data_IF_385376610270
#
_entry.id   IF_385376610270
#
_cell.length_a   1.000
_cell.length_b   1.000
_cell.length_c   1.000
_cell.angle_alpha   90.00
_cell.angle_beta   90.00
_cell.angle_gamma   90.00
#
_symmetry.space_group_name_H-M   'P 1'
#
loop_
_entity.id
_entity.type
_entity.pdbx_description
1 polymer ?
#
# COMPACT_ATOMS: atom_id res chain seq x y z
N UNK A 1 -4.37 -3.44 -3.45
CA UNK A 1 -3.21 -3.79 -2.83
C UNK A 1 -1.95 -2.83 -3.48
N UNK A 2 -1.98 -1.68 -3.16
CA UNK A 2 -0.57 -0.72 -3.60
C UNK A 2 0.96 -1.61 -3.32
N UNK A 3 1.70 -1.84 -4.60
CA UNK A 3 2.91 -1.90 -5.00
C UNK A 3 3.63 -0.74 -4.29
N UNK A 4 3.52 0.05 -4.09
CA UNK A 4 4.47 1.13 -3.91
C UNK A 4 4.12 2.44 -2.43
N UNK A 5 2.75 1.83 -1.55
CA UNK A 5 2.31 2.11 -0.62
C UNK A 5 2.33 3.88 -0.55
N UNK A 6 2.25 4.42 -1.86
CA UNK A 6 1.87 5.76 -1.89
C UNK A 6 0.76 6.08 -1.80
N UNK A 7 -0.47 5.50 -1.73
CA UNK A 7 -1.97 6.09 -1.54
C UNK A 7 -2.25 6.75 0.10
N UNK A 8 -1.66 6.42 0.90
CA UNK A 8 -2.24 6.70 2.61
C UNK A 8 -1.27 8.11 2.58
N UNK A 9 -0.09 7.39 1.60
CA UNK A 9 1.11 9.05 2.07
C UNK A 9 -0.03 9.99 1.09
N UNK A 10 0.11 10.07 0.24
CA UNK A 10 -0.67 11.07 -0.93
C UNK A 10 -2.11 11.49 -0.07
N UNK A 11 -2.67 10.97 0.69
CA UNK A 11 -3.97 11.45 1.31
C UNK A 11 -3.66 12.17 2.61
N UNK A 12 -2.46 11.40 3.50
CA UNK A 12 -2.13 12.60 4.16
C UNK A 12 -1.68 13.82 4.28
N UNK A 13 -0.41 13.71 2.67
CA UNK A 13 -0.07 15.03 2.26
C UNK A 13 -1.06 16.34 1.84
N UNK A 14 -2.11 15.52 1.17
CA UNK A 14 -3.27 16.34 1.12
C UNK A 14 -3.86 16.93 2.00
N UNK A 15 -4.21 16.07 3.10
CA UNK A 15 -5.03 16.36 4.26
C UNK A 15 -4.39 17.81 4.76
N UNK A 16 -3.07 17.42 4.85
CA UNK A 16 -1.86 18.33 5.94
C UNK A 16 -1.79 19.98 4.72
N UNK A 17 -2.12 19.67 3.45
CA UNK A 17 -2.20 21.42 3.05
C UNK A 17 -2.95 21.87 2.70
N UNK A 18 -4.22 21.01 3.04
CA UNK A 18 -5.60 21.59 2.79
C UNK A 18 -6.03 22.13 4.13
N UNK A 19 -6.02 21.27 5.13
CA UNK A 19 -6.50 21.91 6.68
C UNK A 19 -5.42 22.57 6.79
N UNK A 20 -4.17 21.81 7.28
CA UNK A 20 -2.89 22.58 8.09
C UNK A 20 -2.56 21.65 9.38
N UNK A 21 -3.53 20.82 9.39
CA UNK A 21 -3.56 19.34 10.36
C UNK A 21 -2.66 18.48 10.18
N UNK A 22 -2.05 17.48 11.20
CA UNK A 22 -1.01 16.56 11.29
C UNK A 22 -2.16 15.71 11.35
N UNK A 23 -1.90 14.22 10.17
CA UNK A 23 -2.68 13.36 10.38
C UNK A 23 -2.22 12.81 11.73
N UNK A 24 -3.73 12.18 12.68
CA UNK A 24 -3.63 11.59 13.87
C UNK A 24 -3.76 10.02 13.67
N UNK A 25 -2.78 8.85 14.44
CA UNK A 25 -3.18 7.43 14.04
C UNK A 25 -2.52 7.05 15.56
N UNK A 26 -3.79 6.09 15.54
CA UNK A 26 -3.78 4.99 16.59
C UNK A 26 -3.62 3.72 16.38
N UNK A 27 -2.52 3.10 17.46
CA UNK A 27 -2.26 1.55 16.79
C UNK A 27 -2.02 0.39 18.07
N UNK A 28 -2.07 -0.31 17.69
CA UNK A 28 -1.91 -1.86 18.34
C UNK A 28 -2.02 -2.84 18.10
N UNK A 29 -0.89 -3.39 17.89
CA UNK A 29 -0.45 -4.64 17.80
C UNK A 29 -1.24 -5.83 18.39
N UNK A 30 -1.27 -7.22 18.10
CA UNK A 30 -2.08 -8.15 18.37
C UNK A 30 -1.36 -8.44 20.04
N UNK A 31 0.09 -8.61 19.63
CA UNK A 31 1.04 -9.24 20.98
C UNK A 31 1.25 -8.14 22.01
N UNK A 32 0.98 -6.58 21.63
CA UNK A 32 1.00 -5.18 22.16
C UNK A 32 0.54 -5.27 24.06
N UNK A 33 1.16 -4.60 24.61
CA UNK A 33 0.56 -4.00 26.14
C UNK A 33 -0.51 -3.20 26.06
N UNK A 34 -0.74 -2.63 24.95
CA UNK A 34 -0.69 -1.45 24.84
C UNK A 34 -1.16 -0.70 23.69
N UNK A 35 -2.07 0.39 22.99
CA UNK A 35 -2.40 0.95 22.14
C UNK A 35 -1.18 2.42 22.29
N UNK A 36 -0.66 2.81 20.93
CA UNK A 36 -0.04 4.38 20.99
C UNK A 36 -0.67 5.09 19.85
N UNK A 37 -0.40 6.85 20.44
CA UNK A 37 -1.25 7.62 19.64
C UNK A 37 -0.23 8.48 18.60
N UNK A 38 -0.26 8.56 17.54
CA UNK A 38 1.04 9.38 17.02
C UNK A 38 0.18 10.98 16.45
N UNK A 39 0.91 11.72 16.52
CA UNK A 39 0.47 13.01 15.47
C UNK A 39 1.96 13.20 14.34
N UNK A 40 1.12 13.17 13.03
CA UNK A 40 2.46 12.93 11.95
C UNK A 40 1.95 13.90 10.79
N UNK A 41 2.95 14.92 10.82
CA UNK A 41 3.19 15.56 9.42
C UNK A 41 4.30 14.97 8.75
N UNK A 42 4.05 15.49 7.09
CA UNK A 42 4.68 15.38 6.28
C UNK A 42 5.50 16.67 5.74
N UNK A 43 7.18 16.35 6.29
CA UNK A 43 7.95 17.76 5.92
C UNK A 43 8.43 17.56 4.04
N UNK A 44 7.40 18.32 3.37
CA UNK A 44 7.44 18.77 1.84
C UNK A 44 8.70 18.90 1.85
N UNK A 45 9.98 19.24 2.10
CA UNK A 45 11.40 19.66 1.53
C UNK A 45 12.13 18.19 1.25
N UNK A 46 11.73 17.61 2.79
CA UNK A 46 12.58 16.47 2.72
C UNK A 46 11.38 14.85 2.25
N UNK A 47 10.73 15.14 2.22
CA UNK A 47 9.35 13.98 1.77
C UNK A 47 10.10 12.79 3.21
N UNK A 48 10.05 13.37 4.26
CA UNK A 48 10.07 12.65 5.14
C UNK A 48 8.73 12.74 6.27
N UNK A 49 8.61 11.68 6.75
CA UNK A 49 7.93 11.92 8.33
C UNK A 49 8.07 12.64 9.35
N UNK A 50 7.52 13.56 9.79
CA UNK A 50 7.61 14.33 11.48
C UNK A 50 6.89 13.64 12.11
N UNK A 51 6.91 13.51 13.43
CA UNK A 51 6.21 12.64 14.59
C UNK A 51 5.64 13.77 15.20
N UNK A 52 4.86 14.46 15.18
CA UNK A 52 4.90 15.65 16.79
C UNK A 52 4.31 14.80 17.29
N UNK A 53 3.63 14.38 17.80
CA UNK A 53 3.50 13.34 19.33
C UNK A 53 3.46 12.01 19.17
N UNK A 54 3.81 11.29 20.13
CA UNK A 54 4.28 9.73 20.04
C UNK A 54 3.71 9.39 21.32
N UNK A 55 2.61 8.97 22.09
CA UNK A 55 2.21 8.97 23.68
C UNK A 55 1.45 7.58 23.59
N UNK A 56 1.24 7.24 24.80
CA UNK A 56 0.55 5.93 24.94
C UNK A 56 -0.65 6.18 25.14
N UNK A 57 -2.00 4.95 24.83
CA UNK A 57 -3.10 5.28 24.83
C UNK A 57 -3.51 4.39 25.05
N UNK A 58 -5.31 4.47 25.73
CA UNK A 58 -6.14 3.07 25.66
C UNK A 58 -6.79 3.04 24.57
N UNK A 59 -7.26 1.16 24.10
CA UNK A 59 -8.29 1.49 22.80
C UNK A 59 -8.75 0.15 23.30
N UNK A 60 -9.79 -0.06 23.21
CA UNK A 60 -10.71 -1.22 23.18
C UNK A 60 -10.69 -2.31 22.60
N UNK A 61 -10.38 -2.25 21.30
CA UNK A 61 -10.25 -3.09 20.61
C UNK A 61 -9.04 -4.08 20.76
N UNK A 62 -8.88 -5.53 20.25
CA UNK A 62 -7.63 -6.28 20.44
C UNK A 62 -6.50 -6.02 19.75
N UNK A 63 -6.50 -5.52 18.61
CA UNK A 63 -5.07 -5.32 17.49
C UNK A 63 -5.94 -4.05 16.47
N UNK A 64 -5.62 -3.47 15.38
CA UNK A 64 -5.39 -2.85 14.52
C UNK A 64 -4.82 -1.12 14.44
N UNK A 65 -5.58 -0.62 13.51
CA UNK A 65 -4.94 0.91 13.13
C UNK A 65 -6.01 1.86 12.81
N UNK A 66 -6.21 3.05 13.16
CA UNK A 66 -6.87 4.22 13.09
C UNK A 66 -6.76 5.16 12.22
N UNK A 67 -7.12 5.68 11.33
CA UNK A 67 -6.39 6.73 11.13
C UNK A 67 -7.23 7.72 10.77
N UNK A 68 -7.08 9.04 11.12
CA UNK A 68 -7.71 10.27 10.85
C UNK A 68 -7.07 11.50 10.44
N UNK A 69 -7.86 12.03 9.53
CA UNK A 69 -7.14 13.05 9.20
C UNK A 69 -8.40 13.72 8.43
N UNK A 70 -8.27 15.74 8.53
CA UNK A 70 -9.54 16.41 8.25
C UNK A 70 -9.04 16.80 6.64
N UNK A 71 -9.41 17.11 6.20
CA UNK A 71 -9.12 17.50 4.88
C UNK A 71 -10.04 18.32 4.15
N UNK A 72 -9.94 19.01 3.13
CA UNK A 72 -10.73 20.18 2.22
C UNK A 72 -11.72 19.12 1.31
N UNK A 73 -12.99 18.24 1.52
CA UNK A 73 -13.67 17.48 0.28
C UNK A 73 -14.70 18.07 -0.55
N UNK A 74 -14.74 17.76 -1.84
CA UNK A 74 -15.85 18.12 -2.35
C UNK A 74 -16.74 16.70 -2.32
N UNK A 75 -17.64 17.27 -1.63
CA UNK A 75 -18.62 16.32 -1.60
C UNK A 75 -19.79 16.21 -2.56
N UNK A 76 -19.80 16.51 -3.46
CA UNK A 76 -20.24 16.12 -4.93
C UNK A 76 -20.27 14.85 -5.60
N UNK A 77 -18.79 14.99 -5.33
CA UNK A 77 -18.59 13.17 -5.49
C UNK A 77 -18.75 12.24 -4.60
N UNK A 78 -19.81 12.36 -3.88
CA UNK A 78 -20.36 11.39 -2.71
C UNK A 78 -20.90 10.13 -3.38
N UNK A 79 -21.63 9.95 -4.40
CA UNK A 79 -22.14 8.64 -4.70
C UNK A 79 -20.77 8.42 -5.51
N UNK A 80 -20.23 8.85 -6.40
CA UNK A 80 -18.96 7.96 -6.48
C UNK A 80 -17.96 6.99 -5.65
N UNK A 81 -18.28 7.94 -4.49
CA UNK A 81 -17.74 7.27 -3.36
C UNK A 81 -18.37 6.15 -2.53
N UNK A 82 -19.49 6.43 -2.44
CA UNK A 82 -20.18 5.40 -2.16
C UNK A 82 -20.02 4.06 -3.00
N UNK A 83 -19.91 4.08 -4.00
CA UNK A 83 -19.93 3.26 -5.02
C UNK A 83 -19.10 2.45 -5.28
N UNK A 84 -17.40 3.33 -4.94
CA UNK A 84 -16.15 2.68 -4.41
C UNK A 84 -16.21 1.98 -3.30
N UNK A 85 -16.18 2.29 -2.50
CA UNK A 85 -16.45 1.17 -1.14
C UNK A 85 -17.63 0.12 -1.25
N UNK A 86 -19.22 -0.05 -2.28
CA UNK A 86 -19.46 -1.13 -2.71
C UNK A 86 -18.75 -1.75 -2.91
N UNK A 87 -18.10 -1.55 -4.47
CA UNK A 87 -16.95 -2.31 -4.84
C UNK A 87 -16.29 -2.94 -4.50
N UNK A 88 -15.32 -2.55 -3.31
CA UNK A 88 -14.37 -2.57 -2.70
C UNK A 88 -14.77 -4.08 -1.50
N UNK A 89 -16.03 -3.70 -1.46
CA UNK A 89 -16.54 -4.74 -0.53
C UNK A 89 -17.47 -6.08 -1.19
N UNK A 90 -17.54 -6.04 -2.63
CA UNK A 90 -17.77 -6.80 -3.27
C UNK A 90 -16.40 -7.64 -3.79
N UNK A 91 -14.89 -6.88 -4.10
CA UNK A 91 -14.39 -7.83 -4.30
C UNK A 91 -13.04 -8.45 -3.40
N UNK A 92 -13.67 -7.87 -1.53
CA UNK A 92 -13.10 -7.94 -0.94
C UNK A 92 -14.17 -9.38 0.25
N UNK A 93 -14.28 -10.09 0.07
CA UNK A 93 -15.94 -10.78 0.42
C UNK A 93 -15.07 -11.29 2.38
N UNK A 94 -14.25 -11.61 2.09
CA UNK A 94 -13.61 -11.87 3.14
C UNK A 94 -13.06 -10.56 4.03
N UNK A 95 -13.78 -9.79 3.93
CA UNK A 95 -13.35 -8.43 4.77
C UNK A 95 -14.60 -7.90 5.34
N UNK A 96 -15.31 -7.69 6.48
CA UNK A 96 -16.73 -6.95 7.25
C UNK A 96 -15.58 -4.89 6.83
N UNK A 97 -16.91 -4.41 5.95
CA UNK A 97 -16.61 -3.23 5.36
C UNK A 97 -18.29 -2.50 5.93
N UNK A 98 -17.49 -1.71 6.78
CA UNK A 98 -18.87 -0.26 7.48
C UNK A 98 -18.10 1.17 6.80
N UNK A 99 -19.06 1.68 6.35
CA UNK A 99 -19.19 3.01 5.61
C UNK A 99 -20.07 3.79 6.14
N UNK A 100 -19.68 5.09 7.31
CA UNK A 100 -20.67 6.25 7.82
C UNK A 100 -20.83 7.15 7.29
N UNK A 101 -21.55 7.69 6.93
CA UNK A 101 -21.55 9.32 6.32
C UNK A 101 -22.82 9.51 6.89
N UNK A 102 -22.47 11.27 6.76
CA UNK A 102 -24.15 11.70 7.68
C UNK A 102 -25.18 11.66 7.68
N UNK A 103 -25.68 11.36 5.99
CA UNK A 103 -27.09 10.73 6.32
C UNK A 103 -27.35 9.47 6.28
N UNK A 104 -26.26 8.66 6.76
CA UNK A 104 -26.61 7.15 6.16
C UNK A 104 -25.22 6.22 6.54
N UNK A 105 -25.69 4.64 6.53
CA UNK A 105 -24.44 3.85 6.36
C UNK A 105 -24.78 3.27 5.80
N UNK A 106 -24.07 2.08 5.25
CA UNK A 106 -23.02 0.89 4.29
C UNK A 106 -22.46 -0.21 5.09
N UNK A 107 -23.17 -0.71 5.33
CA UNK A 107 -22.20 -2.75 5.90
C UNK A 107 -22.52 -3.61 5.04
N UNK A 108 -21.59 -4.19 4.50
CA UNK A 108 -21.12 -5.31 4.56
C UNK A 108 -20.51 -6.45 5.30
N UNK A 109 -21.44 -7.68 5.26
CA UNK A 109 -20.96 -8.64 6.42
C UNK A 109 -19.48 -9.14 5.48
N UNK A 110 -19.05 -9.99 6.54
CA UNK A 110 -17.91 -11.13 5.60
C UNK A 110 -18.67 -12.14 5.13
N UNK A 111 -18.69 -12.17 3.69
CA UNK A 111 -19.27 -13.51 3.43
C UNK A 111 -18.37 -14.74 3.12
N UNK A 112 -16.92 -14.99 3.52
CA UNK A 112 -15.92 -16.20 3.36
C UNK A 112 -15.39 -15.22 5.14
N UNK A 113 -14.59 -16.67 5.48
CA UNK A 113 -13.29 -16.56 6.24
C UNK A 113 -11.74 -17.02 5.44
N UNK A 114 -11.92 -17.16 4.25
CA UNK A 114 -11.03 -17.74 3.43
C UNK A 114 -10.50 -16.24 2.81
N UNK A 115 -9.27 -16.30 3.13
CA UNK A 115 -8.64 -15.12 3.13
C UNK A 115 -7.64 -15.36 1.13
N UNK A 116 -7.51 -14.70 0.46
CA UNK A 116 -6.98 -15.06 -0.60
C UNK A 116 -5.84 -15.91 -0.87
N UNK A 117 -5.19 -16.61 -1.71
CA UNK A 117 -3.75 -17.25 -1.40
C UNK A 117 -3.25 -15.63 -1.65
N UNK A 118 -1.72 -16.03 -0.78
CA UNK A 118 -0.67 -15.34 -0.74
C UNK A 118 -0.40 -14.81 -2.20
N UNK A 119 -0.03 -13.61 -2.27
CA UNK A 119 0.53 -13.15 -3.59
C UNK A 119 2.05 -13.81 -3.88
N UNK A 120 2.47 -14.14 -5.07
CA UNK A 120 3.36 -14.39 -4.90
C UNK A 120 4.52 -13.13 -5.92
N UNK A 121 5.57 -13.05 -5.82
CA UNK A 121 5.58 -11.75 -6.18
C UNK A 121 6.77 -12.18 -7.94
N UNK A 122 6.32 -11.68 -9.11
CA UNK A 122 5.91 -12.10 -10.35
C UNK A 122 7.22 -11.58 -10.77
N UNK A 123 8.30 -12.01 -11.22
CA UNK A 123 9.75 -11.54 -12.44
C UNK A 123 9.31 -10.61 -13.35
N UNK A 124 9.65 -9.59 -13.43
CA UNK A 124 9.03 -8.55 -14.39
C UNK A 124 9.37 -9.28 -15.40
N UNK A 125 8.80 -8.58 -16.90
CA UNK A 125 8.66 -9.28 -18.20
C UNK A 125 10.04 -8.39 -18.69
N UNK A 126 11.34 -8.20 -19.54
CA UNK A 126 12.34 -8.10 -19.85
C UNK A 126 11.50 -6.27 -20.78
N UNK A 127 10.52 -6.85 -21.82
CA UNK A 127 10.09 -5.66 -22.08
C UNK A 127 9.33 -4.22 -21.30
N UNK A 128 9.61 -4.47 -20.11
CA UNK A 128 8.73 -3.74 -19.25
C UNK A 128 9.80 -2.84 -17.88
N UNK A 129 10.82 -3.33 -18.16
CA UNK A 129 11.99 -2.93 -17.69
C UNK A 129 12.73 -1.87 -18.01
N UNK A 130 12.74 -0.67 -16.98
CA UNK A 130 13.63 0.31 -17.67
C UNK A 130 14.57 0.34 -17.36
N UNK A 131 15.50 1.17 -17.78
CA UNK A 131 16.99 0.83 -17.66
C UNK A 131 17.59 1.35 -16.44
N UNK A 132 16.70 2.23 -15.25
CA UNK A 132 17.07 1.95 -13.93
C UNK A 132 16.99 0.88 -12.99
N UNK A 133 15.64 0.50 -13.75
CA UNK A 133 15.18 -0.89 -13.10
C UNK A 133 15.98 -2.07 -13.04
N UNK A 134 16.69 -2.18 -14.45
CA UNK A 134 17.47 -3.10 -14.51
C UNK A 134 18.96 -3.24 -13.95
N UNK A 135 19.26 -1.88 -13.86
CA UNK A 135 21.09 -1.70 -13.45
C UNK A 135 20.81 -1.72 -11.49
N UNK A 136 19.51 -1.69 -11.34
CA UNK A 136 19.29 -2.20 -9.45
C UNK A 136 19.28 -3.61 -9.94
N UNK A 137 18.44 -4.00 -10.25
CA UNK A 137 18.73 -5.81 -10.33
C UNK A 137 19.95 -6.00 -10.40
N UNK A 138 20.93 -5.46 -11.55
CA UNK A 138 21.71 -6.13 -11.56
C UNK A 138 23.21 -5.64 -10.91
N UNK A 139 22.56 -4.72 -9.70
CA UNK A 139 23.31 -4.80 -8.07
C UNK A 139 22.82 -5.62 -7.15
N UNK A 140 21.74 -6.03 -6.95
CA UNK A 140 21.04 -7.11 -5.90
C UNK A 140 20.88 -8.38 -6.46
N UNK A 141 21.12 -8.57 -7.62
CA UNK A 141 21.26 -9.92 -7.69
C UNK A 141 22.31 -11.17 -7.48
N UNK A 142 22.21 -12.45 -7.31
CA UNK A 142 22.87 -12.87 -6.52
C UNK A 142 23.59 -14.12 -7.94
N UNK A 143 23.36 -13.25 -9.04
CA UNK A 143 23.99 -14.23 -9.95
C UNK A 143 24.87 -14.21 -10.61
N UNK A 144 25.73 -15.38 -10.56
CA UNK A 144 27.35 -14.95 -11.23
C UNK A 144 27.65 -14.80 -12.78
N UNK A 145 26.25 -15.06 -13.83
CA UNK A 145 26.28 -15.13 -15.19
C UNK A 145 25.42 -14.24 -15.51
N UNK A 146 25.40 -13.51 -16.90
CA UNK A 146 24.54 -12.54 -17.41
C UNK A 146 23.34 -13.74 -17.98
N UNK A 147 23.87 -15.36 -18.28
CA UNK A 147 22.70 -16.34 -18.61
C UNK A 147 22.13 -16.02 -17.57
N UNK A 148 22.41 -16.89 -16.39
CA UNK A 148 21.56 -16.83 -15.19
C UNK A 148 20.75 -16.00 -14.66
N UNK A 149 21.46 -14.32 -14.45
CA UNK A 149 20.36 -13.30 -14.28
C UNK A 149 19.77 -12.93 -15.10
N UNK A 150 19.49 -13.29 -16.62
CA UNK A 150 18.26 -13.30 -17.84
C UNK A 150 17.43 -14.05 -17.65
N UNK A 151 17.99 -15.56 -16.63
CA UNK A 151 17.02 -16.39 -16.57
C UNK A 151 16.36 -16.59 -15.31
N UNK A 152 17.02 -16.17 -14.62
CA UNK A 152 16.83 -16.06 -12.65
C UNK A 152 15.60 -14.87 -12.58
N UNK A 153 16.14 -13.52 -12.88
CA UNK A 153 15.49 -12.24 -12.95
C UNK A 153 14.26 -11.91 -13.61
N UNK A 154 14.07 -12.36 -14.89
CA UNK A 154 12.89 -12.13 -15.54
C UNK A 154 12.07 -13.35 -15.98
N UNK A 155 10.68 -13.07 -16.14
CA UNK A 155 9.67 -14.08 -16.85
C UNK A 155 9.93 -14.52 -18.22
N UNK A 156 9.29 -15.68 -18.68
CA UNK A 156 9.27 -15.91 -19.78
C UNK A 156 11.01 -15.98 -20.78
N UNK A 157 11.81 -16.13 -19.65
CA UNK A 157 13.35 -15.96 -20.47
C UNK A 157 13.96 -17.42 -19.86
N UNK A 158 14.27 -18.54 -21.16
CA UNK A 158 14.45 -19.40 -20.44
C UNK A 158 15.70 -19.62 -21.45
N UNK A 159 16.73 -20.92 -21.30
CA UNK A 159 17.91 -20.88 -21.35
C UNK A 159 18.51 -20.81 -22.70
N UNK A 160 17.52 -21.26 -23.73
CA UNK A 160 17.47 -20.72 -25.48
C UNK A 160 16.98 -19.15 -25.78
N UNK A 161 16.48 -18.44 -25.05
CA UNK A 161 16.34 -16.88 -25.29
C UNK A 161 17.27 -16.22 -24.55
N UNK A 162 17.70 -17.07 -23.84
CA UNK A 162 18.88 -16.02 -22.64
C UNK A 162 20.13 -16.38 -23.72
N UNK A 163 20.45 -17.42 -24.32
CA UNK A 163 21.80 -17.79 -25.08
C UNK A 163 21.50 -16.96 -26.46
N UNK A 164 20.43 -16.73 -26.93
CA UNK A 164 19.79 -16.11 -28.24
C UNK A 164 20.21 -14.05 -27.80
N UNK A 165 20.10 -13.86 -26.77
CA UNK A 165 20.49 -12.78 -26.26
C UNK A 165 22.14 -12.30 -26.42
N UNK A 166 22.64 -13.26 -25.71
CA UNK A 166 24.39 -13.26 -25.39
C UNK A 166 24.77 -13.24 -26.65
N UNK A 167 23.89 -13.97 -27.91
CA UNK A 167 25.28 -14.64 -29.33
C UNK A 167 24.58 -13.21 -30.17
N UNK A 168 23.77 -12.21 -30.17
CA UNK A 168 23.71 -11.04 -30.03
C UNK A 168 24.64 -9.45 -29.82
N UNK A 169 25.04 -10.06 -28.88
CA UNK A 169 26.19 -8.83 -28.00
C UNK A 169 27.67 -9.25 -28.20
#
# INVERSE_FOLDING_TARGET
>A
RGQQGIGISAAVLYAQLTSGKPAKITSKTENGDGARYFELTIDTDTNEPEIDADEATSWERPHGTRIEVEMEGNMRARKQLRNYVKYTAVVNPHARIEFHEPDGSFKSERATDELPPETEEIRPHPHGVELGTLLKMLDSTESYSLSGFLQGEFTRVGAKTAGSVLDNF
#
